data_IF_235747725397
#
_entry.id   IF_235747725397
#
_cell.length_a   1.000
_cell.length_b   1.000
_cell.length_c   1.000
_cell.angle_alpha   90.00
_cell.angle_beta   90.00
_cell.angle_gamma   90.00
#
_symmetry.space_group_name_H-M   'P 1'
#
loop_
_entity.id
_entity.type
_entity.pdbx_description
1 polymer ?
#
# COMPACT_ATOMS: atom_id res chain seq x y z
N UNK A 1 13.66 24.50 -38.87
CA UNK A 1 12.86 23.33 -39.06
C UNK A 1 12.19 23.37 -37.68
N UNK A 2 10.95 23.62 -37.14
CA UNK A 2 10.04 23.43 -36.20
C UNK A 2 9.40 22.13 -37.10
N UNK A 3 9.75 21.21 -35.79
CA UNK A 3 8.90 19.81 -36.10
C UNK A 3 7.47 19.85 -34.60
N UNK A 4 6.55 20.38 -35.37
CA UNK A 4 5.48 20.26 -35.05
C UNK A 4 5.21 18.92 -34.35
N UNK A 5 4.14 18.80 -33.27
CA UNK A 5 4.05 16.89 -32.99
C UNK A 5 2.72 16.75 -33.74
N UNK A 6 2.69 15.75 -33.84
CA UNK A 6 1.19 15.28 -34.34
C UNK A 6 0.42 14.61 -33.43
N UNK A 7 -0.68 15.78 -33.55
CA UNK A 7 -2.04 15.49 -32.27
C UNK A 7 -1.99 14.12 -32.95
N UNK A 8 -1.81 13.10 -31.86
CA UNK A 8 -3.14 11.54 -32.01
C UNK A 8 -4.44 11.82 -31.81
N UNK A 9 -5.52 11.83 -32.56
CA UNK A 9 -6.92 12.02 -32.66
C UNK A 9 -7.34 10.40 -32.43
N UNK A 10 -7.59 10.39 -31.32
CA UNK A 10 -8.20 8.67 -30.60
C UNK A 10 -9.77 9.38 -31.10
N UNK A 11 -9.87 8.80 -31.93
CA UNK A 11 -11.14 8.09 -31.92
C UNK A 11 -11.51 7.21 -31.58
N UNK A 12 -13.26 7.46 -31.27
CA UNK A 12 -14.04 6.76 -30.52
C UNK A 12 -14.58 4.90 -30.48
N UNK A 13 -12.68 4.35 -30.02
CA UNK A 13 -13.26 2.85 -29.74
C UNK A 13 -12.21 2.81 -28.72
N UNK A 14 -12.90 2.37 -27.44
CA UNK A 14 -12.25 1.74 -26.09
C UNK A 14 -11.26 1.08 -26.52
N UNK A 15 -10.17 1.42 -27.63
CA UNK A 15 -9.09 0.32 -27.00
C UNK A 15 -8.51 0.87 -25.91
N UNK A 16 -8.60 -0.42 -24.65
CA UNK A 16 -7.83 0.35 -23.39
C UNK A 16 -6.57 0.29 -23.79
N UNK A 17 -6.27 1.60 -22.95
CA UNK A 17 -4.67 2.05 -22.92
C UNK A 17 -3.88 0.65 -22.42
N UNK A 18 -2.57 0.18 -22.92
CA UNK A 18 -2.50 -1.10 -22.84
C UNK A 18 -1.82 -1.20 -21.29
N UNK A 19 -1.51 -2.24 -20.51
CA UNK A 19 -1.03 -2.39 -19.38
C UNK A 19 0.55 -1.78 -19.37
N UNK A 20 0.82 -0.94 -18.47
CA UNK A 20 2.21 -0.16 -17.77
C UNK A 20 2.84 -0.75 -16.59
N UNK A 21 4.50 -0.80 -16.97
CA UNK A 21 5.17 -1.42 -15.91
C UNK A 21 5.27 -0.41 -14.84
N UNK A 22 5.32 -0.75 -14.26
CA UNK A 22 6.00 0.11 -12.52
C UNK A 22 6.78 -0.56 -12.37
N UNK A 23 8.00 -0.58 -12.58
CA UNK A 23 9.21 -0.87 -11.70
C UNK A 23 9.43 -0.06 -10.62
N UNK A 24 9.84 -0.56 -9.68
CA UNK A 24 10.14 0.10 -8.33
C UNK A 24 11.85 0.93 -8.26
N UNK A 25 11.78 1.34 -7.47
CA UNK A 25 13.13 1.91 -6.77
C UNK A 25 13.33 1.32 -5.03
N UNK A 26 14.68 1.04 -5.31
CA UNK A 26 15.37 1.02 -3.75
C UNK A 26 15.48 1.80 -2.87
N UNK A 27 14.48 1.93 -1.37
CA UNK A 27 15.02 3.13 -0.57
C UNK A 27 14.69 2.59 0.98
N UNK A 28 15.51 2.85 1.51
CA UNK A 28 15.92 2.97 3.36
C UNK A 28 14.71 3.15 4.09
N UNK A 29 14.07 2.31 4.70
CA UNK A 29 13.23 2.41 5.63
C UNK A 29 13.56 2.57 7.11
N UNK A 30 13.80 3.90 7.09
CA UNK A 30 13.66 4.09 9.04
C UNK A 30 14.83 4.32 9.22
N UNK A 31 15.86 4.87 8.42
CA UNK A 31 17.52 5.60 8.69
C UNK A 31 18.32 4.87 7.96
N UNK A 32 19.32 5.24 7.87
CA UNK A 32 20.82 4.03 7.43
C UNK A 32 20.71 3.08 7.43
N UNK A 33 20.44 2.50 8.49
CA UNK A 33 20.30 0.72 9.00
C UNK A 33 19.19 0.13 9.30
N UNK A 34 18.34 0.89 8.17
CA UNK A 34 17.59 0.31 8.11
C UNK A 34 17.14 -1.31 7.07
N UNK A 35 16.20 -1.83 7.02
CA UNK A 35 15.65 -2.82 5.98
C UNK A 35 15.42 -1.76 4.31
N UNK A 36 16.28 -2.40 3.57
CA UNK A 36 15.96 -1.79 2.21
C UNK A 36 14.30 -2.37 1.45
N UNK A 37 13.90 -1.56 0.87
CA UNK A 37 12.45 -2.13 0.59
C UNK A 37 12.53 -1.71 -0.82
N UNK A 38 11.50 -2.11 -1.80
CA UNK A 38 11.41 -1.51 -2.88
C UNK A 38 9.94 -1.18 -3.21
N UNK A 39 10.11 -0.05 -3.13
CA UNK A 39 9.06 1.23 -3.61
C UNK A 39 8.77 1.39 -4.81
N UNK A 40 7.38 1.02 -4.86
CA UNK A 40 6.77 1.34 -6.67
C UNK A 40 5.54 2.13 -6.25
N UNK A 41 4.96 2.65 -5.40
CA UNK A 41 4.15 3.86 -5.26
C UNK A 41 4.83 4.70 -4.23
N UNK A 42 4.58 5.60 -4.23
CA UNK A 42 4.47 7.16 -5.87
C UNK A 42 5.55 7.26 -6.51
N UNK A 43 5.44 7.04 -7.56
CA UNK A 43 6.55 7.64 -8.88
C UNK A 43 6.05 8.60 -9.56
N UNK A 44 6.95 9.34 -9.94
CA UNK A 44 6.77 10.36 -11.04
C UNK A 44 5.80 10.21 -12.00
N UNK A 45 5.37 8.95 -12.67
CA UNK A 45 4.67 8.68 -13.48
C UNK A 45 3.33 8.60 -13.10
N UNK A 46 3.15 7.97 -12.11
CA UNK A 46 1.92 7.58 -11.24
C UNK A 46 1.89 7.68 -9.59
N UNK A 47 0.73 8.51 -9.15
CA UNK A 47 0.70 8.36 -8.05
C UNK A 47 0.09 7.71 -6.75
N UNK A 48 -1.21 7.50 -7.71
CA UNK A 48 -2.08 6.60 -7.03
C UNK A 48 -2.76 5.32 -8.08
N UNK A 49 -3.53 4.21 -7.44
CA UNK A 49 -4.00 3.27 -8.09
C UNK A 49 -5.41 3.01 -7.42
N UNK A 50 -6.32 3.72 -7.85
CA UNK A 50 -7.47 4.29 -6.98
C UNK A 50 -7.26 5.03 -5.97
N UNK A 51 -7.09 4.48 -4.75
CA UNK A 51 -6.62 5.82 -3.53
C UNK A 51 -5.69 4.96 -2.74
N UNK A 52 -4.84 3.74 -3.23
CA UNK A 52 -3.62 3.21 -2.92
C UNK A 52 -2.87 3.92 -3.41
N UNK A 53 -2.00 4.92 -2.46
CA UNK A 53 -1.39 6.12 -2.53
C UNK A 53 0.33 5.58 -2.26
N UNK A 54 0.72 4.64 -1.62
CA UNK A 54 2.06 4.19 -1.01
C UNK A 54 1.89 2.44 -1.71
N UNK A 55 3.38 2.02 -2.12
CA UNK A 55 3.83 0.45 -2.10
C UNK A 55 4.99 0.34 -1.58
N UNK A 56 5.29 -0.11 -0.57
CA UNK A 56 6.73 -0.50 -0.61
C UNK A 56 6.61 -2.03 -0.18
N UNK A 57 7.61 -2.92 -0.82
CA UNK A 57 7.60 -4.42 -0.69
C UNK A 57 8.85 -5.10 -0.42
N UNK A 58 9.01 -5.56 0.44
CA UNK A 58 10.28 -5.73 1.50
C UNK A 58 10.56 -7.30 1.38
N UNK A 59 11.90 -7.26 1.64
CA UNK A 59 12.11 -9.33 1.97
C UNK A 59 12.53 -10.01 0.81
N UNK A 60 12.44 -11.40 1.09
CA UNK A 60 12.95 -11.88 2.65
C UNK A 60 14.03 -11.02 2.59
N UNK A 61 13.74 -10.69 3.74
CA UNK A 61 15.23 -9.98 4.61
C UNK A 61 15.34 -10.97 5.75
N UNK A 62 16.58 -10.96 6.00
CA UNK A 62 17.20 -11.86 7.32
C UNK A 62 17.38 -11.04 8.70
N UNK A 63 16.66 -11.30 9.19
CA UNK A 63 16.16 -10.22 10.48
C UNK A 63 17.36 -10.17 11.62
N UNK A 64 17.93 -11.29 11.54
CA UNK A 64 19.34 -11.98 12.06
C UNK A 64 20.65 -10.61 11.81
N UNK A 65 20.65 -10.38 10.45
CA UNK A 65 21.57 -9.39 9.49
C UNK A 65 21.57 -7.89 9.38
N UNK A 66 19.87 -7.33 9.38
CA UNK A 66 19.57 -6.50 9.16
C UNK A 66 19.46 -5.38 10.38
N UNK A 67 18.81 -6.30 11.74
CA UNK A 67 17.70 -5.60 12.71
C UNK A 67 16.14 -5.96 12.56
N UNK A 68 15.79 -6.48 11.04
CA UNK A 68 14.63 -6.46 10.75
C UNK A 68 14.24 -4.75 10.76
N UNK A 69 12.30 -4.72 10.78
CA UNK A 69 11.84 -3.69 10.63
C UNK A 69 11.65 -2.95 12.25
N UNK A 70 12.49 -1.91 12.38
CA UNK A 70 12.66 -1.02 13.56
C UNK A 70 12.27 0.53 12.99
N UNK A 71 11.12 0.68 13.07
CA UNK A 71 10.01 1.76 13.24
C UNK A 71 10.07 2.15 14.06
N UNK A 72 10.74 3.62 14.94
CA UNK A 72 10.31 3.85 16.31
C UNK A 72 9.03 5.14 15.70
N UNK A 73 8.10 5.30 17.08
CA UNK A 73 6.76 6.26 16.99
C UNK A 73 7.40 7.57 15.93
N UNK A 74 6.38 7.45 15.02
CA UNK A 74 6.28 8.25 13.94
C UNK A 74 4.60 8.69 13.69
N UNK A 75 4.65 9.68 13.29
CA UNK A 75 2.91 10.18 13.00
C UNK A 75 2.49 10.29 10.93
N UNK A 76 0.91 9.95 11.29
CA UNK A 76 0.15 9.77 9.95
C UNK A 76 -0.85 10.91 10.28
N UNK A 77 -1.27 11.48 9.10
CA UNK A 77 -2.73 11.98 8.61
C UNK A 77 -3.31 11.50 7.47
N UNK A 78 -4.25 11.90 7.49
CA UNK A 78 -5.35 11.41 6.09
C UNK A 78 -5.20 10.71 5.21
N UNK A 79 -4.77 9.56 6.12
CA UNK A 79 -4.07 8.03 5.50
C UNK A 79 -4.50 6.67 6.26
N UNK A 80 -4.81 5.91 5.44
CA UNK A 80 -5.06 4.42 6.09
C UNK A 80 -3.41 3.94 5.67
N UNK A 81 -2.88 2.99 6.96
CA UNK A 81 -1.77 2.01 6.62
C UNK A 81 -2.32 0.51 6.81
N UNK A 82 -1.72 -0.56 5.47
CA UNK A 82 -2.37 -1.60 5.33
C UNK A 82 -0.69 -2.61 5.64
N UNK A 83 -0.54 -3.08 6.70
CA UNK A 83 0.02 -4.22 6.49
C UNK A 83 0.05 -5.76 6.12
N UNK A 84 0.58 -6.03 4.95
CA UNK A 84 0.40 -7.69 4.45
C UNK A 84 1.70 -8.40 4.90
N UNK A 85 1.76 -9.32 5.65
CA UNK A 85 3.00 -9.99 5.57
C UNK A 85 3.29 -11.54 4.72
N UNK A 86 4.17 -11.47 4.25
CA UNK A 86 3.87 -13.15 3.65
C UNK A 86 5.24 -14.17 4.33
N UNK A 87 5.65 -13.68 5.52
CA UNK A 87 6.64 -14.36 6.54
C UNK A 87 7.27 -13.47 7.47
N UNK A 88 7.29 -13.59 9.11
CA UNK A 88 7.60 -12.96 9.98
C UNK A 88 6.31 -11.58 10.72
N UNK A 89 6.91 -12.01 11.82
CA UNK A 89 5.81 -10.98 12.62
C UNK A 89 6.11 -9.86 12.50
N UNK A 90 5.34 -8.43 13.01
CA UNK A 90 5.62 -7.40 13.17
C UNK A 90 4.82 -6.79 14.45
N UNK A 91 5.07 -6.17 15.81
CA UNK A 91 4.51 -5.50 16.70
C UNK A 91 4.22 -3.98 16.21
N UNK A 92 3.01 -4.15 16.52
CA UNK A 92 2.29 -2.89 16.17
C UNK A 92 2.19 -1.95 17.34
N UNK A 93 2.13 -0.62 17.57
CA UNK A 93 1.48 -0.20 18.71
C UNK A 93 1.15 1.09 18.67
N UNK A 94 -0.06 1.78 18.74
CA UNK A 94 -0.25 2.97 18.58
C UNK A 94 -1.28 4.44 19.65
N UNK A 95 -0.96 5.65 19.24
CA UNK A 95 -1.77 6.47 19.92
C UNK A 95 -3.15 6.52 20.45
N UNK A 96 -3.87 5.59 19.52
CA UNK A 96 -5.19 5.63 20.10
C UNK A 96 -5.82 3.97 21.19
N UNK A 97 -4.30 3.40 21.12
CA UNK A 97 -4.20 2.65 22.40
C UNK A 97 -4.26 0.75 21.91
N UNK A 98 -4.16 0.70 20.48
CA UNK A 98 -4.59 -0.14 19.66
C UNK A 98 -2.91 -0.91 20.04
N UNK A 99 -2.54 -2.46 20.05
CA UNK A 99 -1.61 -3.01 20.20
C UNK A 99 -1.78 -4.14 19.40
N UNK A 100 -1.18 -4.90 18.48
CA UNK A 100 -1.28 -6.11 17.75
C UNK A 100 -0.20 -6.28 17.10
N UNK A 101 -0.06 -7.94 16.91
CA UNK A 101 1.01 -8.04 16.46
C UNK A 101 0.78 -8.81 14.99
N UNK A 102 0.97 -7.81 13.82
CA UNK A 102 1.32 -8.51 12.12
C UNK A 102 1.21 -9.82 12.19
N UNK A 103 0.55 -11.04 11.78
CA UNK A 103 1.01 -12.18 10.86
C UNK A 103 0.60 -12.53 9.73
N UNK A 104 1.30 -13.08 9.08
CA UNK A 104 1.20 -13.67 7.47
C UNK A 104 -0.27 -14.25 7.30
N UNK A 105 -1.00 -13.89 6.40
CA UNK A 105 -2.27 -13.86 5.93
C UNK A 105 -2.92 -13.29 6.90
N UNK A 106 -3.21 -12.03 7.30
CA UNK A 106 -3.91 -11.46 8.24
C UNK A 106 -3.49 -9.87 7.91
N UNK A 107 -4.80 -9.17 7.77
CA UNK A 107 -4.29 -7.67 7.60
C UNK A 107 -4.73 -6.52 8.86
N UNK A 108 -3.87 -6.25 8.60
CA UNK A 108 -4.21 -4.84 9.88
C UNK A 108 -4.18 -3.51 8.86
N UNK A 109 -5.33 -3.34 9.44
CA UNK A 109 -5.56 -1.44 8.87
C UNK A 109 -5.54 -0.39 9.72
N UNK A 110 -4.72 0.66 9.98
CA UNK A 110 -4.83 1.81 10.70
C UNK A 110 -5.27 2.28 10.20
N UNK A 111 -6.29 3.57 10.60
CA UNK A 111 -7.07 4.53 10.23
C UNK A 111 -6.53 5.52 10.73
N UNK A 112 -5.42 6.73 10.18
CA UNK A 112 -4.58 7.76 10.95
C UNK A 112 -5.94 8.72 10.61
N UNK A 113 -6.41 9.21 9.90
CA UNK A 113 -7.76 9.93 9.90
C UNK A 113 -7.05 11.21 10.52
N UNK A 114 -7.78 12.53 11.17
CA UNK A 114 -7.32 13.75 11.60
C UNK A 114 -5.73 13.77 12.04
N UNK A 115 -4.91 12.39 12.79
CA UNK A 115 -3.59 12.19 13.24
C UNK A 115 -4.08 10.92 13.89
N UNK A 116 -2.85 10.20 14.12
CA UNK A 116 -2.38 9.03 14.72
C UNK A 116 -0.86 9.17 15.19
N UNK A 117 -0.21 8.50 15.74
CA UNK A 117 1.44 7.88 15.99
C UNK A 117 1.13 6.34 16.52
N UNK A 118 2.06 6.18 15.77
CA UNK A 118 2.62 4.59 15.97
C UNK A 118 3.68 3.54 15.80
N UNK A 119 4.81 2.96 15.95
CA UNK A 119 5.53 2.32 16.02
C UNK A 119 5.53 0.54 15.55
N UNK A 120 6.32 0.05 14.41
CA UNK A 120 6.58 -1.24 14.22
C UNK A 120 7.68 -1.63 14.61
N UNK A 121 7.95 -2.73 14.75
CA UNK A 121 9.30 -3.46 15.07
C UNK A 121 8.96 -4.97 14.87
N UNK A 122 9.65 -5.66 14.08
CA UNK A 122 10.01 -7.27 13.88
C UNK A 122 9.65 -7.48 15.76
N UNK A 123 9.24 -8.69 15.66
CA UNK A 123 9.08 -9.54 16.78
C UNK A 123 10.44 -10.38 17.14
N UNK A 124 11.18 -10.49 18.47
CA UNK A 124 12.41 -11.15 18.55
C UNK A 124 12.29 -12.44 18.03
N UNK A 125 10.84 -13.24 17.50
CA UNK A 125 10.82 -14.29 17.20
C UNK A 125 11.26 -14.36 15.51
N UNK A 126 10.92 -13.42 15.00
CA UNK A 126 10.91 -12.97 13.50
C UNK A 126 12.44 -13.24 12.71
N UNK A 127 12.79 -14.43 12.14
CA UNK A 127 13.89 -14.83 11.44
C UNK A 127 14.06 -14.17 10.52
N UNK A 128 13.28 -14.22 9.35
CA UNK A 128 12.82 -13.57 8.18
C UNK A 128 11.67 -12.66 7.89
N UNK A 129 12.19 -11.34 7.76
CA UNK A 129 10.58 -10.66 7.76
C UNK A 129 10.83 -10.48 5.83
N UNK A 130 9.13 -10.34 5.54
CA UNK A 130 8.95 -10.12 3.91
C UNK A 130 7.39 -10.05 3.72
N UNK A 131 7.17 -9.04 3.24
CA UNK A 131 5.81 -8.31 2.92
C UNK A 131 5.77 -7.13 2.07
N UNK A 132 4.37 -6.72 2.61
CA UNK A 132 4.57 -5.22 1.70
C UNK A 132 3.60 -4.02 2.84
N UNK A 133 3.81 -3.11 2.70
CA UNK A 133 3.44 -1.98 3.29
C UNK A 133 2.93 -1.14 2.62
N UNK A 134 1.46 -0.88 2.35
CA UNK A 134 0.66 0.15 1.95
C UNK A 134 0.11 1.24 2.56
N UNK A 135 -0.43 2.19 1.48
CA UNK A 135 -1.18 3.41 2.07
C UNK A 135 -2.47 3.47 1.39
N UNK A 136 -3.45 3.40 1.60
CA UNK A 136 -4.86 4.61 1.63
C UNK A 136 -4.65 5.71 1.68
N UNK A 137 -5.24 6.31 0.55
CA UNK A 137 -5.39 8.01 0.94
C UNK A 137 -6.72 8.16 1.51
N UNK A 138 -7.44 9.28 2.59
CA UNK A 138 -8.62 9.47 2.88
C UNK A 138 -8.98 10.11 1.91
N UNK A 139 -10.68 9.84 1.26
CA UNK A 139 -11.25 11.01 0.80
C UNK A 139 -11.22 12.24 1.79
N UNK A 140 -11.53 13.65 1.27
CA UNK A 140 -11.99 14.37 1.72
C UNK A 140 -12.39 14.63 2.45
N UNK A 141 -14.03 13.35 2.44
CA UNK A 141 -14.89 13.22 3.35
C UNK A 141 -14.45 12.60 4.56
N UNK A 142 -13.63 11.98 4.73
CA UNK A 142 -13.29 10.72 5.72
C UNK A 142 -11.87 11.12 6.51
N UNK A 143 -11.06 12.02 5.90
CA UNK A 143 -9.37 12.56 5.84
C UNK A 143 -9.37 12.96 7.34
N UNK A 144 -10.70 13.78 8.10
CA UNK A 144 -10.88 14.11 9.41
C UNK A 144 -11.11 13.07 10.35
N UNK A 145 -11.79 11.93 10.27
CA UNK A 145 -12.50 10.60 11.13
C UNK A 145 -11.70 10.78 12.36
N UNK A 146 -11.92 10.32 13.30
CA UNK A 146 -11.12 9.82 14.31
C UNK A 146 -10.03 8.17 14.20
N UNK A 147 -9.07 8.40 14.10
CA UNK A 147 -8.22 7.56 14.37
C UNK A 147 -8.59 6.12 15.41
N UNK A 148 -8.69 5.07 14.05
CA UNK A 148 -9.49 3.16 14.42
C UNK A 148 -8.29 2.53 13.93
N UNK A 149 -8.55 0.97 14.27
CA UNK A 149 -7.89 0.01 14.21
C UNK A 149 -8.80 -1.34 13.51
N UNK A 150 -8.43 -1.44 12.52
CA UNK A 150 -8.82 -3.45 12.08
C UNK A 150 -8.29 -4.34 11.74
N UNK A 151 -8.60 -5.22 11.92
CA UNK A 151 -7.70 -6.64 12.22
C UNK A 151 -8.69 -7.81 11.42
N UNK A 152 -8.21 -8.35 10.67
CA UNK A 152 -8.68 -9.54 10.29
C UNK A 152 -7.79 -10.79 9.89
N UNK A 153 -8.64 -11.46 9.50
CA UNK A 153 -7.71 -12.92 9.00
C UNK A 153 -8.78 -13.59 7.86
N UNK A 154 -8.57 -13.39 6.93
CA UNK A 154 -9.65 -13.24 5.28
C UNK A 154 -8.88 -15.08 5.00
N UNK A 155 -10.52 -16.19 4.95
CA UNK A 155 -10.44 -17.07 4.68
C UNK A 155 -9.97 -17.44 3.61
N UNK A 156 -9.18 -18.18 2.81
CA UNK A 156 -8.79 -18.55 1.56
C UNK A 156 -9.65 -18.90 0.93
N UNK A 157 -10.43 -18.75 -0.40
CA UNK A 157 -10.81 -19.43 -1.28
C UNK A 157 -9.72 -19.77 -2.61
N UNK A 158 -10.21 -20.95 -2.81
CA UNK A 158 -9.15 -21.72 -3.94
C UNK A 158 -9.12 -23.03 -3.95
N UNK A 159 -8.45 -24.25 -4.10
CA UNK A 159 -8.11 -25.00 -4.46
C UNK A 159 -6.00 -25.60 -4.48
N UNK A 160 -5.79 -26.87 -4.50
CA UNK A 160 -4.53 -27.62 -4.54
C UNK A 160 -3.78 -26.76 -5.41
N UNK A 161 -4.29 -26.44 -6.78
CA UNK A 161 -3.67 -25.19 -7.58
C UNK A 161 -3.53 -23.83 -7.24
N UNK A 162 -4.00 -23.10 -6.51
CA UNK A 162 -4.18 -21.79 -6.47
C UNK A 162 -5.27 -21.42 -5.56
N UNK A 163 -4.57 -20.15 -4.38
CA UNK A 163 -5.55 -19.58 -3.11
C UNK A 163 -5.33 -17.89 -3.34
N UNK A 164 -6.54 -17.18 -2.69
CA UNK A 164 -7.05 -16.15 -2.77
C UNK A 164 -7.44 -15.63 -1.72
N UNK A 165 -6.62 -14.79 -0.70
CA UNK A 165 -6.95 -14.21 0.47
C UNK A 165 -7.60 -12.63 0.08
N UNK A 166 -8.58 -12.34 0.20
CA UNK A 166 -9.37 -11.32 -0.40
C UNK A 166 -9.34 -10.11 1.15
N UNK A 167 -7.87 -9.46 1.40
CA UNK A 167 -7.77 -8.67 2.63
C UNK A 167 -8.72 -7.35 2.71
N UNK A 168 -9.14 -6.70 1.77
CA UNK A 168 -9.92 -5.57 1.06
C UNK A 168 -10.61 -5.95 0.25
N UNK A 169 -11.57 -5.08 0.49
CA UNK A 169 -12.70 -5.27 -0.54
C UNK A 169 -13.70 -6.79 -0.91
N UNK A 170 -13.80 -6.62 -2.34
CA UNK A 170 -14.07 -7.93 -2.62
C UNK A 170 -13.42 -8.47 -4.33
N UNK A 171 -13.80 -9.80 -4.44
CA UNK A 171 -12.68 -10.10 -5.90
C UNK A 171 -13.66 -11.29 -6.02
N UNK A 172 -14.09 -11.61 -7.30
CA UNK A 172 -14.33 -12.86 -8.00
C UNK A 172 -13.56 -13.43 -8.90
N UNK A 173 -13.08 -14.57 -8.56
CA UNK A 173 -11.95 -15.56 -9.57
C UNK A 173 -12.78 -16.53 -10.42
N UNK A 174 -12.31 -16.89 -11.27
CA UNK A 174 -12.51 -17.92 -12.44
C UNK A 174 -11.75 -18.66 -12.92
N UNK A 175 -12.18 -20.34 -12.90
CA UNK A 175 -10.90 -21.36 -13.88
C UNK A 175 -11.35 -21.26 -14.98
N UNK A 176 -10.57 -21.81 -16.06
CA UNK A 176 -10.85 -22.02 -17.06
C UNK A 176 -12.14 -23.28 -17.52
N UNK A 177 -12.87 -24.01 -16.33
CA UNK A 177 -14.09 -24.67 -16.01
C UNK A 177 -14.92 -23.59 -15.74
N UNK A 178 -15.24 -22.73 -15.64
CA UNK A 178 -16.14 -21.51 -15.54
C UNK A 178 -16.33 -21.60 -13.99
N UNK A 179 -16.21 -22.40 -13.24
CA UNK A 179 -16.34 -22.04 -11.59
C UNK A 179 -16.24 -20.82 -11.05
N UNK A 180 -16.80 -20.31 -10.24
CA UNK A 180 -16.64 -18.62 -10.03
C UNK A 180 -16.57 -18.50 -8.58
N UNK A 181 -15.69 -18.03 -8.25
CA UNK A 181 -15.68 -18.11 -6.38
C UNK A 181 -15.14 -16.79 -6.07
N UNK A 182 -15.79 -16.49 -5.22
CA UNK A 182 -15.60 -15.34 -4.52
C UNK A 182 -15.76 -14.94 -3.56
N UNK A 183 -15.30 -13.92 -2.64
CA UNK A 183 -14.31 -13.27 -1.33
C UNK A 183 -14.78 -11.82 -1.38
N UNK A 184 -15.25 -11.67 -0.02
CA UNK A 184 -15.35 -10.16 1.15
C UNK A 184 -14.74 -9.66 1.75
N UNK A 185 -14.28 -9.08 1.98
CA UNK A 185 -13.69 -8.92 3.17
C UNK A 185 -14.17 -7.59 4.22
N UNK A 186 -14.80 -8.02 5.66
CA UNK A 186 -15.44 -7.34 6.42
C UNK A 186 -15.06 -6.19 6.59
N UNK A 187 -13.60 -5.82 6.56
CA UNK A 187 -13.04 -4.40 6.42
C UNK A 187 -13.12 -3.16 6.02
N UNK A 188 -13.74 -2.48 6.87
CA UNK A 188 -14.52 -1.25 6.00
C UNK A 188 -13.22 0.15 5.62
N UNK A 189 -13.20 0.24 4.47
CA UNK A 189 -12.80 1.07 4.08
C UNK A 189 -13.85 2.37 3.59
N UNK A 190 -12.89 3.80 3.38
CA UNK A 190 -13.57 4.87 3.45
C UNK A 190 -13.82 5.13 1.54
N UNK A 191 -13.12 4.35 0.85
CA UNK A 191 -13.47 4.11 -0.41
C UNK A 191 -13.79 2.90 -1.57
N UNK A 192 -14.18 3.13 -2.40
CA UNK A 192 -14.50 1.38 -2.99
C UNK A 192 -12.64 1.01 -3.30
N UNK A 193 -12.14 0.01 -2.95
CA UNK A 193 -10.81 -1.00 -2.42
C UNK A 193 -11.03 -2.07 -3.26
N UNK A 194 -9.59 -2.79 -3.57
CA UNK A 194 -9.76 -4.13 -3.37
C UNK A 194 -8.17 -4.35 -2.90
N UNK A 195 -8.30 -5.19 -2.52
CA UNK A 195 -6.53 -5.97 -1.83
C UNK A 195 -6.39 -7.39 -1.34
N UNK A 196 -6.19 -8.03 -2.78
CA UNK A 196 -5.61 -9.41 -2.60
C UNK A 196 -4.42 -10.04 -2.23
N UNK A 197 -3.80 -11.07 -2.01
CA UNK A 197 -2.87 -11.79 -2.11
C UNK A 197 -3.56 -12.76 -3.07
N UNK A 198 -2.99 -13.34 -4.00
CA UNK A 198 -3.04 -14.45 -5.10
C UNK A 198 -1.64 -15.52 -5.18
N UNK A 199 -1.69 -16.90 -4.77
CA UNK A 199 -0.73 -17.93 -4.87
C UNK A 199 -1.29 -18.77 -5.82
N UNK A 200 -0.29 -19.37 -6.93
CA UNK A 200 -0.91 -20.22 -7.78
C UNK A 200 0.39 -20.98 -7.76
N UNK A 201 0.00 -22.77 -8.31
CA UNK A 201 1.08 -23.27 -8.55
C UNK A 201 1.53 -23.30 -10.09
N UNK A 202 2.25 -23.87 -10.09
CA UNK A 202 3.24 -23.81 -11.89
C UNK A 202 2.17 -24.19 -13.23
N UNK A 203 2.21 -23.83 -14.08
CA UNK A 203 1.01 -23.83 -14.90
C UNK A 203 -0.42 -23.38 -14.76
N UNK A 204 -0.95 -23.14 -13.75
CA UNK A 204 -1.93 -22.54 -13.88
C UNK A 204 -2.56 -21.33 -14.68
N UNK A 205 -3.94 -21.34 -14.39
CA UNK A 205 -4.58 -20.56 -15.16
C UNK A 205 -5.36 -19.92 -14.38
N UNK A 206 -6.01 -18.80 -13.71
CA UNK A 206 -6.60 -17.96 -12.94
C UNK A 206 -7.21 -16.67 -14.00
N UNK A 207 -8.57 -16.63 -13.99
CA UNK A 207 -9.33 -15.34 -14.74
C UNK A 207 -9.49 -14.32 -13.76
N UNK A 208 -9.24 -13.62 -13.09
CA UNK A 208 -9.76 -12.48 -12.46
C UNK A 208 -10.59 -11.71 -12.70
N UNK A 209 -12.10 -10.79 -12.68
CA UNK A 209 -13.18 -10.45 -12.62
C UNK A 209 -12.89 -9.21 -12.06
N UNK A 210 -12.84 -8.18 -12.94
CA UNK A 210 -12.39 -6.81 -12.85
C UNK A 210 -13.91 -6.10 -12.70
N UNK A 211 -13.69 -4.98 -11.73
CA UNK A 211 -14.14 -3.93 -11.80
C UNK A 211 -13.96 -2.56 -12.71
N UNK A 212 -14.80 -2.63 -14.17
CA UNK A 212 -14.26 -1.90 -14.94
C UNK A 212 -14.10 -0.32 -14.88
N UNK A 213 -14.77 0.34 -13.69
CA UNK A 213 -14.56 1.85 -13.05
C UNK A 213 -13.26 2.17 -12.28
N UNK A 214 -13.08 0.61 -11.84
CA UNK A 214 -11.34 0.73 -10.96
C UNK A 214 -10.20 0.56 -11.93
N UNK A 215 -9.33 1.50 -11.48
CA UNK A 215 -7.86 1.03 -11.71
C UNK A 215 -7.48 0.16 -10.98
N UNK A 216 -6.38 -0.92 -11.44
CA UNK A 216 -5.93 -1.98 -10.49
C UNK A 216 -3.90 -2.08 -10.55
N UNK A 217 -3.37 -2.73 -9.91
CA UNK A 217 -2.20 -3.17 -10.23
C UNK A 217 -2.01 -4.66 -9.47
N UNK A 218 -1.33 -5.30 -10.21
CA UNK A 218 -0.54 -6.53 -10.21
C UNK A 218 0.31 -6.20 -9.58
N UNK A 219 0.95 -6.91 -8.34
CA UNK A 219 2.47 -7.15 -8.31
C UNK A 219 2.97 -8.36 -8.02
N UNK A 220 3.80 -8.33 -8.56
CA UNK A 220 5.09 -10.11 -8.96
C UNK A 220 5.85 -9.65 -7.52
N UNK A 221 5.38 -10.94 -6.35
CA UNK A 221 6.84 -11.10 -5.43
C UNK A 221 7.50 -12.11 -6.04
N UNK A 222 7.08 -13.03 -5.91
CA UNK A 222 8.06 -14.58 -6.94
C UNK A 222 7.54 -15.28 -7.88
N UNK A 223 8.36 -16.03 -8.60
CA UNK A 223 7.89 -17.09 -9.29
C UNK A 223 7.75 -16.29 -10.95
N UNK A 224 6.98 -16.64 -12.15
CA UNK A 224 6.77 -15.94 -13.37
C UNK A 224 5.46 -16.08 -13.68
N UNK A 225 4.91 -14.91 -13.94
CA UNK A 225 3.53 -14.67 -14.10
C UNK A 225 3.59 -14.07 -15.65
N UNK A 226 2.31 -14.25 -16.20
CA UNK A 226 1.55 -13.10 -17.66
C UNK A 226 0.49 -12.69 -16.57
N UNK A 227 0.40 -11.63 -17.36
CA UNK A 227 -1.05 -10.96 -16.99
C UNK A 227 -1.55 -10.26 -18.55
N UNK A 228 -2.59 -11.12 -19.04
CA UNK A 228 -3.08 -11.59 -20.07
C UNK A 228 -1.67 -12.31 -21.03
N UNK A 229 -1.34 -12.00 -21.86
CA UNK A 229 -0.74 -11.64 -22.91
C UNK A 229 1.30 -11.52 -21.98
N UNK A 230 1.26 -10.59 -21.98
CA UNK A 230 2.55 -9.46 -21.37
C UNK A 230 2.99 -10.06 -19.77
N UNK A 231 4.39 -10.35 -19.92
CA UNK A 231 5.23 -10.81 -19.06
C UNK A 231 5.43 -9.80 -17.45
N UNK A 232 5.16 -10.59 -16.92
CA UNK A 232 5.52 -9.09 -15.42
C UNK A 232 6.76 -9.44 -14.83
N UNK A 233 7.62 -8.86 -14.76
CA UNK A 233 8.96 -9.00 -14.48
C UNK A 233 9.28 -9.18 -12.72
N UNK A 234 9.58 -9.80 -12.04
CA UNK A 234 9.80 -10.03 -10.54
C UNK A 234 9.96 -8.89 -9.68
N UNK A 235 9.13 -8.29 -8.74
CA UNK A 235 9.28 -7.32 -8.01
C UNK A 235 8.88 -6.25 -8.60
N UNK A 236 7.94 -6.32 -10.04
CA UNK A 236 7.22 -5.27 -10.88
C UNK A 236 6.09 -5.45 -10.53
N UNK A 237 5.06 -3.76 -11.06
CA UNK A 237 3.37 -4.33 -11.00
C UNK A 237 3.20 -3.50 -12.05
N UNK A 238 2.14 -4.55 -12.66
CA UNK A 238 1.40 -4.05 -14.10
C UNK A 238 0.15 -3.24 -13.33
N UNK A 239 0.34 -2.20 -14.14
CA UNK A 239 -0.87 -1.00 -13.60
C UNK A 239 -1.77 -1.53 -15.10
N UNK A 240 -3.07 -1.44 -14.72
CA UNK A 240 -4.46 -1.43 -15.54
C UNK A 240 -5.41 -0.10 -15.45
N UNK A 241 -5.34 0.58 -16.58
CA UNK A 241 -6.34 1.94 -16.28
C UNK A 241 -7.74 1.39 -16.41
N UNK A 242 -8.73 2.15 -15.70
CA UNK A 242 -10.37 1.97 -16.02
C UNK A 242 -10.53 1.45 -17.66
N UNK A 243 -11.30 0.37 -17.27
CA UNK A 243 -11.82 -0.50 -18.25
C UNK A 243 -12.30 -1.46 -18.27
N UNK A 244 -11.05 -2.39 -18.13
CA UNK A 244 -10.74 -3.39 -17.77
C UNK A 244 -12.05 -4.09 -16.80
N UNK A 245 -12.62 -5.20 -17.71
CA UNK A 245 -13.70 -5.91 -17.25
C UNK A 245 -12.92 -7.51 -16.14
N UNK A 246 -12.10 -7.67 -16.79
CA UNK A 246 -11.24 -8.68 -16.32
C UNK A 246 -9.88 -9.43 -16.84
N UNK A 247 -9.08 -9.94 -16.37
CA UNK A 247 -7.54 -10.09 -16.77
C UNK A 247 -7.49 -11.69 -16.30
N UNK A 248 -6.32 -12.66 -17.35
CA UNK A 248 -6.40 -13.49 -17.03
C UNK A 248 -4.57 -13.84 -16.46
N UNK A 249 -4.34 -14.33 -15.29
CA UNK A 249 -3.19 -14.62 -14.43
C UNK A 249 -2.93 -16.02 -14.59
N UNK A 250 -1.63 -16.29 -15.53
CA UNK A 250 -1.01 -17.57 -16.13
C UNK A 250 0.71 -17.60 -15.34
N UNK A 251 0.50 -18.70 -14.39
CA UNK A 251 1.87 -18.89 -13.97
C UNK A 251 3.01 -19.85 -14.74
N UNK A 252 3.71 -19.71 -14.67
CA UNK A 252 5.10 -20.25 -15.69
C UNK A 252 5.19 -21.57 -14.75
N UNK A 253 6.42 -22.01 -14.80
CA UNK A 253 7.07 -23.01 -14.28
C UNK A 253 7.90 -23.45 -12.51
N UNK A 254 7.21 -22.24 -11.93
CA UNK A 254 7.48 -22.00 -10.52
C UNK A 254 6.23 -21.36 -9.57
N UNK A 255 6.39 -21.67 -8.70
CA UNK A 255 5.06 -21.30 -7.91
C UNK A 255 4.93 -19.98 -7.59
N UNK A 256 4.07 -19.06 -7.73
CA UNK A 256 3.61 -17.72 -8.11
C UNK A 256 3.36 -17.50 -6.99
N UNK A 257 3.89 -16.13 -6.26
CA UNK A 257 2.81 -14.82 -5.28
C UNK A 257 2.94 -13.52 -5.94
N UNK A 258 1.77 -13.50 -6.02
CA UNK A 258 1.15 -12.16 -6.46
C UNK A 258 -0.15 -10.96 -5.14
N UNK A 259 0.48 -9.82 -5.30
CA UNK A 259 -0.32 -8.97 -4.92
C UNK A 259 -0.92 -8.19 -5.75
N UNK A 260 -2.81 -7.98 -5.70
CA UNK A 260 -3.76 -7.76 -6.29
C UNK A 260 -3.89 -6.51 -5.78
N UNK A 261 -3.87 -5.23 -6.12
CA UNK A 261 -4.52 -4.09 -5.35
C UNK A 261 -5.52 -3.07 -6.44
N UNK A 262 -6.33 -2.46 -6.13
CA UNK A 262 -6.84 -1.93 -6.82
C UNK A 262 -8.26 -0.58 -6.43
N UNK A 263 -9.17 -0.43 -6.85
CA UNK A 263 -9.69 1.08 -6.39
C UNK A 263 -10.46 1.84 -7.60
N UNK A 264 -11.75 2.77 -6.94
CA UNK A 264 -12.37 3.66 -7.60
C UNK A 264 -11.24 4.65 -7.74
N UNK A 265 -11.05 5.46 -8.68
CA UNK A 265 -9.78 6.67 -8.66
C UNK A 265 -10.00 7.56 -7.89
N UNK A 266 -9.27 8.02 -7.29
CA UNK A 266 -9.62 9.38 -6.27
C UNK A 266 -10.32 10.34 -6.57
N UNK A 267 -10.33 10.24 -7.31
CA UNK A 267 -10.73 12.06 -8.12
C UNK A 267 -10.76 13.21 -7.57
N UNK A 268 -9.32 13.10 -6.68
CA UNK A 268 -8.77 14.22 -5.73
C UNK A 268 -7.24 14.64 -5.49
N UNK A 269 -6.79 15.72 -5.79
CA UNK A 269 -5.61 15.88 -5.67
C UNK A 269 -5.00 15.60 -4.08
N UNK A 270 -4.05 14.91 -3.69
CA UNK A 270 -3.47 14.89 -2.57
C UNK A 270 -2.13 15.27 -2.58
N UNK A 271 -1.70 15.96 -1.36
CA UNK A 271 -0.21 16.24 -1.29
C UNK A 271 0.52 15.24 0.12
N UNK A 272 1.49 14.38 -0.34
CA UNK A 272 1.99 13.73 0.13
C UNK A 272 3.54 14.06 0.82
N UNK A 273 3.62 14.28 1.87
CA UNK A 273 5.30 14.19 2.05
C UNK A 273 5.55 14.21 4.04
N UNK A 274 6.46 13.16 3.24
CA UNK A 274 6.85 12.24 4.48
C UNK A 274 5.86 11.30 4.93
N UNK A 275 5.22 11.41 6.28
CA UNK A 275 4.02 10.66 6.83
C UNK A 275 2.84 11.14 6.62
N UNK A 276 2.70 12.76 5.91
CA UNK A 276 1.70 13.00 6.04
C UNK A 276 1.15 13.03 4.56
N UNK A 277 -0.83 12.73 4.65
CA UNK A 277 -1.43 13.61 3.60
C UNK A 277 -2.42 14.54 3.45
N UNK A 278 -1.88 15.58 3.25
CA UNK A 278 -3.30 16.44 3.02
C UNK A 278 -3.66 16.98 1.86
N UNK A 279 -4.27 17.94 1.58
CA UNK A 279 -4.36 18.97 0.36
C UNK A 279 -3.46 20.05 0.10
N UNK A 280 -3.17 20.52 1.09
CA UNK A 280 -2.51 22.21 0.86
C UNK A 280 -0.75 21.62 1.46
N UNK A 281 0.37 22.42 0.85
CA UNK A 281 1.36 22.64 1.70
C UNK A 281 1.12 23.24 3.52
N UNK A 282 0.43 24.43 3.44
CA UNK A 282 -0.16 24.82 4.63
C UNK A 282 -0.28 23.66 5.37
N UNK A 283 -1.16 22.72 5.44
CA UNK A 283 -1.75 21.61 5.99
C UNK A 283 -0.32 20.65 6.40
N UNK A 284 0.37 20.80 5.34
CA UNK A 284 1.99 20.02 6.23
C UNK A 284 2.62 20.78 6.75
N UNK A 285 2.81 22.37 6.34
CA UNK A 285 3.51 22.38 7.59
C UNK A 285 3.40 22.81 8.90
N UNK A 286 1.58 22.56 8.98
CA UNK A 286 0.94 22.50 10.40
C UNK A 286 0.70 21.13 11.04
N UNK A 287 0.73 20.06 10.10
CA UNK A 287 1.24 18.96 10.90
C UNK A 287 2.21 18.54 11.19
N UNK A 288 3.84 18.98 10.55
CA UNK A 288 5.07 18.92 10.63
C UNK A 288 4.93 19.68 12.38
N UNK A 289 4.93 21.41 12.19
CA UNK A 289 5.00 21.80 13.62
C UNK A 289 4.58 21.74 14.32
N UNK A 290 3.21 20.87 14.70
CA UNK A 290 2.57 19.84 16.17
C UNK A 290 3.03 18.71 16.21
N UNK A 291 3.63 17.86 14.90
CA UNK A 291 4.34 16.57 15.91
C UNK A 291 5.64 16.89 16.88
N UNK A 292 6.58 17.95 15.76
CA UNK A 292 7.20 17.93 16.40
C UNK A 292 7.46 18.88 18.26
N UNK A 293 6.35 19.80 18.13
CA UNK A 293 5.88 20.44 19.23
C UNK A 293 5.25 19.30 20.02
N UNK A 294 4.91 18.28 19.90
CA UNK A 294 4.29 17.21 20.40
C UNK A 294 5.97 16.23 21.03
N UNK A 295 5.95 15.84 20.56
CA UNK A 295 7.57 15.07 20.69
C UNK A 295 8.43 16.11 21.04
N UNK A 296 8.37 17.35 21.51
CA UNK A 296 9.60 17.68 22.09
C UNK A 296 11.11 18.39 21.28
N UNK A 297 10.84 17.83 20.11
CA UNK A 297 11.41 18.11 19.18
C UNK A 297 11.89 19.60 18.64
N UNK A 298 11.15 20.88 18.76
CA UNK A 298 10.98 21.73 18.07
C UNK A 298 9.98 22.84 19.71
N UNK A 299 10.24 23.98 19.59
CA UNK A 299 8.99 24.91 20.52
C UNK A 299 7.82 25.15 19.77
N UNK A 300 6.97 24.98 20.33
CA UNK A 300 5.34 24.93 19.48
C UNK A 300 4.52 25.09 20.37
N UNK A 301 2.99 24.68 20.38
CA UNK A 301 1.90 24.56 21.06
C UNK A 301 1.52 22.83 20.63
N UNK A 302 2.14 22.07 21.83
CA UNK A 302 1.62 20.47 22.04
C UNK A 302 -0.02 20.47 23.17
N UNK A 303 -0.74 21.50 22.40
CA UNK A 303 -2.08 21.09 23.48
C UNK A 303 -3.22 20.68 22.49
N UNK A 304 -3.03 20.64 21.28
CA UNK A 304 -3.48 19.79 20.20
C UNK A 304 -3.77 18.14 20.34
N UNK A 305 -2.61 17.83 20.77
CA UNK A 305 -2.27 15.98 21.06
C UNK A 305 -2.45 15.44 19.85
N UNK A 306 -2.53 16.31 18.97
CA UNK A 306 -3.35 16.02 17.46
C UNK A 306 -2.59 14.21 17.14
N UNK A 307 -1.45 13.87 17.14
CA UNK A 307 -0.59 12.62 17.01
C UNK A 307 -0.90 11.62 18.45
N UNK A 308 -1.50 12.05 19.53
CA UNK A 308 -1.87 11.38 20.55
C UNK A 308 -1.05 11.14 21.75
N UNK A 309 -1.22 10.90 23.09
CA UNK A 309 0.15 10.34 23.74
C UNK A 309 0.84 8.85 23.33
N UNK A 310 1.89 8.34 23.63
CA UNK A 310 2.63 7.09 23.33
C UNK A 310 2.77 6.44 24.75
N UNK A 311 2.70 5.26 24.98
CA UNK A 311 3.04 4.11 26.11
C UNK A 311 4.81 4.87 26.62
N UNK A 312 4.91 4.96 27.73
CA UNK A 312 5.94 5.36 28.66
C UNK A 312 7.72 3.86 28.09
N UNK A 313 8.83 4.22 28.22
CA UNK A 313 9.72 2.86 27.74
C UNK A 313 9.80 2.95 26.07
N UNK A 314 8.99 3.55 25.23
CA UNK A 314 9.46 3.12 24.14
C UNK A 314 10.48 4.08 23.57
N UNK A 315 11.09 3.60 22.22
CA UNK A 315 12.50 4.54 21.37
C UNK A 315 11.64 5.55 21.14
N UNK A 316 13.16 6.77 21.21
CA UNK A 316 12.53 7.98 21.03
C UNK A 316 11.62 8.18 19.98
N UNK A 317 10.93 9.04 19.65
CA UNK A 317 9.58 9.31 18.36
C UNK A 317 10.83 10.01 17.42
N UNK A 318 9.95 9.56 15.89
CA UNK A 318 11.08 10.13 14.90
C UNK A 318 10.55 11.55 14.60
N UNK A 319 11.22 12.60 14.42
CA UNK A 319 11.51 13.79 14.21
C UNK A 319 11.28 14.10 12.64
N UNK A 320 10.63 14.82 12.39
CA UNK A 320 9.89 14.89 11.15
C UNK A 320 10.87 15.82 10.39
N UNK A 321 11.57 15.47 9.17
CA UNK A 321 12.66 15.97 8.21
C UNK A 321 12.24 17.60 8.02
N UNK A 322 13.57 18.48 8.10
CA UNK A 322 13.26 19.68 7.71
C UNK A 322 12.13 19.77 6.35
N UNK A 323 10.90 20.84 6.52
CA UNK A 323 10.68 21.05 5.08
C UNK A 323 11.49 21.22 4.03
N UNK A 324 11.22 21.13 2.49
CA UNK A 324 12.02 21.50 1.26
C UNK A 324 11.68 23.38 1.13
N UNK A 325 12.58 24.08 0.69
CA UNK A 325 12.58 25.46 0.63
C UNK A 325 11.82 25.51 -0.50
N UNK A 326 11.19 25.12 -1.24
CA UNK A 326 10.06 25.09 -2.64
C UNK A 326 8.64 24.52 -1.98
N UNK A 327 8.03 25.20 -2.13
CA UNK A 327 6.51 25.10 -1.91
C UNK A 327 6.64 23.64 -2.49
N UNK A 328 5.05 22.89 -1.73
CA UNK A 328 5.01 21.62 -2.01
C UNK A 328 3.81 21.54 -2.84
N UNK A 329 3.48 20.56 -4.09
CA UNK A 329 2.21 20.58 -4.72
C UNK A 329 1.20 19.22 -4.68
N UNK A 330 0.58 19.65 -4.66
CA UNK A 330 -0.69 18.49 -5.12
C UNK A 330 -0.33 17.17 -6.29
N UNK A 331 -0.60 16.33 -6.21
CA UNK A 331 -0.24 15.19 -7.23
C UNK A 331 -1.55 14.70 -7.18
N UNK A 332 -2.18 14.12 -8.46
CA UNK A 332 -3.33 13.19 -8.94
C UNK A 332 -2.33 11.72 -8.77
#
# INVERSE_FOLDING_TARGET
METTPEELVCSDHHACAGIELLTPRNVPLGGPRAMDVRRTLPQKQRSLIGAWCFLDHYGPDPVGDTGGMRVPRHPHTGLQTVSWLFTGEIEHRDSAGFHAIVRPGEVNLMTAGRGISHSEFSTPETAVLHGAQLWVALPDSARHVLPTFAHHKPEPMGNDQWEVRVFLGSLSVSEGNGADHYSVSPVTTHTELVGAEILMEPGTQLRIALKSHHEHGILLDSGALKVDADELPKDNLAYLPVGYQSITLTAGTKPVRALLIGGEPLHEQILMWWNFVGRTHEEVVKFRQQWQAEIGAEPGDASSKRFGDFPEGEPAALPAPVLPTVRLRPRD
#
